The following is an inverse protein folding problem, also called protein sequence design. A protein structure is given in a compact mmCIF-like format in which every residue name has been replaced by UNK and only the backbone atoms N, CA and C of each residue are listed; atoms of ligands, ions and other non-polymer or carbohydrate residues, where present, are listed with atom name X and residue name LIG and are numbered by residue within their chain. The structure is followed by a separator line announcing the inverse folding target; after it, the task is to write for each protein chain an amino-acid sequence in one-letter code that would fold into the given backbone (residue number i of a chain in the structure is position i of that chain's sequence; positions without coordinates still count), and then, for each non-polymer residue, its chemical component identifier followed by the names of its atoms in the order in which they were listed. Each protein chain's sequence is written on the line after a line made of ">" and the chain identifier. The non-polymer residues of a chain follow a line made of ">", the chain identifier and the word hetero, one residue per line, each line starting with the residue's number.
data_IF_748917517972
#
_entry.id   IF_748917517972
#
_cell.length_a   1.000
_cell.length_b   1.000
_cell.length_c   1.000
_cell.angle_alpha   90.00
_cell.angle_beta   90.00
_cell.angle_gamma   90.00
#
_symmetry.space_group_name_H-M   'P 1'
#
loop_
_entity.id
_entity.type
_entity.pdbx_description
1 polymer ?
#
# COMPACT_ATOMS: atom_id res chain seq x y z
N UNK A 1 -6.90 6.62 21.40
CA UNK A 1 -8.07 6.62 20.39
C UNK A 1 -6.93 5.46 19.50
N UNK A 2 -7.41 4.33 19.07
CA UNK A 2 -6.97 3.39 17.96
C UNK A 2 -6.98 4.49 16.63
N UNK A 3 -6.40 4.09 15.43
CA UNK A 3 -6.62 5.03 14.42
C UNK A 3 -5.90 4.23 13.55
N UNK A 4 -7.10 4.21 12.40
CA UNK A 4 -7.09 3.08 11.53
C UNK A 4 -5.78 3.03 10.53
N UNK A 5 -5.42 2.08 9.55
CA UNK A 5 -4.47 2.54 9.07
C UNK A 5 -5.17 2.68 7.27
N UNK A 6 -6.46 2.26 7.26
CA UNK A 6 -7.26 2.62 6.27
C UNK A 6 -6.74 4.33 6.03
N UNK A 7 -7.15 5.09 7.09
CA UNK A 7 -6.61 6.51 7.22
C UNK A 7 -5.08 7.01 6.52
N UNK A 8 -4.36 6.29 6.69
CA UNK A 8 -2.70 6.25 6.35
C UNK A 8 -2.72 6.32 5.03
N UNK A 9 -3.01 5.00 4.08
CA UNK A 9 -3.19 4.10 3.27
C UNK A 9 -4.10 5.31 1.97
N UNK A 10 -4.85 5.70 2.37
CA UNK A 10 -5.75 6.83 1.84
C UNK A 10 -5.22 7.59 1.56
N UNK A 11 -4.76 8.72 2.49
CA UNK A 11 -4.11 9.73 2.31
C UNK A 11 -2.55 9.48 1.66
N UNK A 12 -1.68 8.61 1.78
CA UNK A 12 -0.71 8.27 0.98
C UNK A 12 -1.07 8.60 -0.21
N UNK A 13 -2.43 7.34 -0.43
CA UNK A 13 -2.71 7.21 -2.22
C UNK A 13 -2.89 8.52 -2.96
N UNK A 14 -3.30 9.46 -2.00
CA UNK A 14 -4.20 10.90 -2.57
C UNK A 14 -2.54 11.51 -2.93
N UNK A 15 -1.90 11.87 -2.39
CA UNK A 15 -0.99 12.38 -2.60
C UNK A 15 -1.33 13.94 -1.54
N UNK A 16 -1.60 13.53 -0.35
CA UNK A 16 -1.92 14.62 0.40
C UNK A 16 -0.61 14.85 1.31
N UNK A 17 -0.98 16.34 0.91
CA UNK A 17 0.50 17.26 1.53
C UNK A 17 1.26 16.83 3.03
N UNK A 18 0.32 16.14 3.82
CA UNK A 18 0.55 15.62 5.49
C UNK A 18 1.68 14.61 5.25
N UNK A 19 2.17 13.59 4.05
CA UNK A 19 3.28 13.31 4.19
C UNK A 19 4.10 13.27 2.93
N UNK A 20 5.54 12.73 3.70
CA UNK A 20 7.04 13.02 2.32
C UNK A 20 7.09 11.22 2.35
N UNK A 21 7.22 11.30 0.60
CA UNK A 21 7.65 10.39 0.17
C UNK A 21 9.10 9.95 0.62
N UNK A 22 9.94 9.32 1.16
CA UNK A 22 11.26 9.13 1.79
C UNK A 22 11.56 7.52 0.62
N UNK A 23 10.97 6.66 0.03
CA UNK A 23 11.41 5.95 -0.67
C UNK A 23 10.30 5.89 -1.53
N UNK A 24 10.86 5.62 -3.16
CA UNK A 24 9.99 5.00 -4.39
C UNK A 24 11.33 4.15 -4.98
N UNK A 25 11.02 3.40 -4.87
CA UNK A 25 11.60 2.01 -6.02
C UNK A 25 11.09 1.21 -6.82
N UNK A 26 11.34 0.68 -7.90
CA UNK A 26 10.97 -0.21 -8.58
C UNK A 26 11.78 -0.74 -9.56
N UNK A 27 11.57 -2.32 -9.26
CA UNK A 27 12.64 -3.17 -9.64
C UNK A 27 12.20 -4.06 -10.49
N UNK A 28 11.91 -4.73 -11.69
CA UNK A 28 11.48 -5.64 -12.50
C UNK A 28 13.10 -7.15 -11.90
N UNK A 29 11.73 -8.02 -11.65
CA UNK A 29 12.48 -9.43 -11.62
C UNK A 29 11.97 -9.97 -12.62
N UNK A 30 13.42 -9.97 -13.79
CA UNK A 30 13.58 -10.65 -14.97
C UNK A 30 13.12 -12.23 -14.95
N UNK A 31 13.76 -13.30 -13.89
CA UNK A 31 13.35 -14.72 -13.20
C UNK A 31 12.34 -14.67 -12.68
N UNK A 32 11.33 -14.26 -11.82
CA UNK A 32 10.13 -13.91 -11.55
C UNK A 32 8.90 -13.51 -12.41
N UNK A 33 9.63 -13.00 -13.36
CA UNK A 33 8.63 -12.54 -14.46
C UNK A 33 7.70 -11.51 -13.45
N UNK A 34 8.51 -10.59 -12.19
CA UNK A 34 7.19 -9.58 -11.86
C UNK A 34 7.87 -7.81 -12.18
N UNK A 35 7.39 -7.56 -11.12
CA UNK A 35 7.65 -6.04 -11.23
C UNK A 35 7.38 -5.51 -9.71
N UNK A 36 8.41 -5.63 -8.52
CA UNK A 36 8.47 -5.42 -7.54
C UNK A 36 8.62 -3.92 -7.21
N UNK A 37 7.30 -2.96 -6.38
CA UNK A 37 7.57 -1.79 -6.22
C UNK A 37 7.72 -1.31 -4.59
N UNK A 38 8.51 -1.17 -3.90
CA UNK A 38 8.58 -0.11 -2.93
C UNK A 38 8.22 1.40 -2.55
N UNK A 39 7.67 1.67 -2.04
CA UNK A 39 7.16 2.76 -1.34
C UNK A 39 7.47 2.90 0.13
N UNK A 40 7.67 4.03 0.67
CA UNK A 40 7.68 4.73 1.77
C UNK A 40 7.48 6.09 2.12
N UNK A 41 6.15 6.30 3.14
CA UNK A 41 6.29 7.40 3.49
C UNK A 41 6.04 7.72 5.02
N UNK A 42 6.60 9.04 5.07
CA UNK A 42 7.01 9.76 6.31
C UNK A 42 5.70 10.79 7.13
N UNK A 43 4.92 10.23 7.88
CA UNK A 43 4.25 11.15 8.09
C UNK A 43 4.53 12.38 9.46
N UNK A 44 3.84 13.64 9.46
CA UNK A 44 4.53 14.55 10.06
C UNK A 44 4.14 13.99 11.40
N UNK A 45 3.39 13.07 11.50
CA UNK A 45 2.78 12.70 13.31
C UNK A 45 3.46 11.59 13.69
N UNK A 46 5.02 11.29 13.03
CA UNK A 46 5.69 10.44 13.41
C UNK A 46 5.98 8.88 12.23
N UNK A 47 4.46 8.69 12.10
CA UNK A 47 4.17 7.38 11.25
C UNK A 47 5.13 7.42 10.26
N UNK A 48 5.69 6.10 10.10
CA UNK A 48 6.30 5.25 8.84
C UNK A 48 5.55 4.26 8.15
N UNK A 49 5.18 4.47 7.31
CA UNK A 49 3.75 3.45 6.27
C UNK A 49 4.89 2.79 5.18
N UNK A 50 4.88 1.59 5.00
CA UNK A 50 5.50 0.87 3.51
C UNK A 50 4.43 0.33 3.14
N UNK A 51 4.69 0.60 2.13
CA UNK A 51 3.84 -0.40 0.32
C UNK A 51 5.15 -0.93 0.08
N UNK A 52 4.78 -2.21 -0.25
CA UNK A 52 5.26 -3.28 -1.31
C UNK A 52 4.14 -3.66 -2.18
N UNK A 53 4.69 -3.74 -3.54
CA UNK A 53 3.22 -4.76 -4.50
C UNK A 53 4.09 -5.44 -5.43
N UNK A 54 3.68 -6.32 -6.03
CA UNK A 54 4.29 -7.89 -6.79
C UNK A 54 3.57 -7.30 -7.83
N UNK A 55 3.73 -7.58 -9.15
CA UNK A 55 2.46 -7.54 -10.43
C UNK A 55 3.41 -8.01 -11.24
N UNK A 56 2.55 -9.76 -12.32
CA UNK A 56 3.18 -10.34 -13.15
C UNK A 56 3.28 -9.17 -13.92
N UNK A 57 4.60 -9.60 -15.18
CA UNK A 57 5.05 -8.64 -16.03
C UNK A 57 4.50 -9.25 -17.70
N UNK A 58 3.48 -10.73 -17.32
CA UNK A 58 2.47 -11.28 -18.28
C UNK A 58 1.80 -11.13 -18.26
N UNK A 59 0.97 -10.60 -17.73
CA UNK A 59 -0.40 -10.30 -17.50
C UNK A 59 -1.45 -10.12 -19.08
N UNK A 60 -1.88 -10.79 -19.49
CA UNK A 60 -3.01 -10.46 -20.65
C UNK A 60 -4.30 -9.91 -20.46
N UNK A 61 -4.08 -8.96 -19.80
CA UNK A 61 -5.75 -8.36 -19.55
C UNK A 61 -6.75 -8.37 -20.80
N UNK A 62 -7.79 -9.17 -20.57
CA UNK A 62 -9.12 -9.38 -21.08
C UNK A 62 -9.50 -8.00 -20.12
N UNK A 63 -10.20 -7.41 -21.01
CA UNK A 63 -11.00 -6.08 -20.50
C UNK A 63 -11.85 -5.74 -19.06
N UNK A 64 -12.01 -7.27 -18.42
CA UNK A 64 -13.36 -7.66 -17.77
C UNK A 64 -12.40 -8.15 -16.08
N UNK A 65 -11.57 -8.27 -15.88
CA UNK A 65 -10.39 -8.79 -15.08
C UNK A 65 -10.10 -7.88 -13.97
N UNK A 66 -9.93 -7.54 -12.61
CA UNK A 66 -9.07 -6.73 -12.03
C UNK A 66 -7.77 -7.71 -12.23
N UNK A 67 -6.65 -7.44 -12.19
CA UNK A 67 -5.43 -7.49 -12.62
C UNK A 67 -5.02 -8.02 -11.39
N UNK A 68 -4.19 -9.66 -11.18
CA UNK A 68 -3.88 -10.11 -9.58
C UNK A 68 -2.30 -9.08 -9.36
N UNK A 69 -2.51 -8.53 -8.10
CA UNK A 69 -1.24 -7.87 -7.50
C UNK A 69 -1.12 -7.59 -6.46
N UNK A 70 0.01 -8.53 -5.76
CA UNK A 70 0.15 -8.46 -4.71
C UNK A 70 0.72 -7.19 -3.59
N UNK A 71 -0.26 -6.75 -3.06
CA UNK A 71 -0.15 -5.79 -2.32
C UNK A 71 0.30 -5.55 -0.93
N UNK A 72 1.33 -5.30 -0.05
CA UNK A 72 1.40 -5.83 1.34
C UNK A 72 1.25 -3.90 1.64
N UNK A 73 0.83 -3.50 3.21
CA UNK A 73 0.81 -2.79 3.79
C UNK A 73 1.27 -2.50 4.98
N UNK A 74 2.50 -2.06 5.79
CA UNK A 74 2.37 -1.54 7.19
C UNK A 74 3.28 -1.01 7.78
N UNK A 75 2.68 -0.52 8.83
CA UNK A 75 3.22 0.45 9.64
C UNK A 75 4.65 -0.05 10.31
N UNK A 76 5.85 1.01 9.85
CA UNK A 76 7.12 0.19 10.36
C UNK A 76 7.54 1.57 11.62
N UNK A 77 8.62 1.21 12.10
CA UNK A 77 8.62 1.87 13.78
C UNK A 77 7.86 1.72 14.74
N UNK A 78 8.96 2.17 15.76
CA UNK A 78 8.28 2.18 17.15
C UNK A 78 7.07 3.38 17.10
N UNK A 79 6.23 2.60 17.16
CA UNK A 79 4.95 4.39 17.20
C UNK A 79 4.37 3.62 18.72
N UNK A 80 4.52 4.65 19.66
CA UNK A 80 2.95 5.01 20.83
C UNK A 80 1.86 5.30 20.76
N UNK A 81 1.61 5.18 18.91
CA UNK A 81 0.43 5.42 18.66
C UNK A 81 -0.25 3.81 17.87
N UNK A 82 -1.72 3.56 18.77
CA UNK A 82 -1.82 2.52 18.38
C UNK A 82 -2.89 2.22 17.08
N UNK A 83 -2.04 2.05 15.48
CA UNK A 83 -2.64 1.91 14.49
C UNK A 83 -2.77 0.53 14.46
N UNK A 84 -3.99 0.21 13.73
CA UNK A 84 -4.63 -0.44 13.61
C UNK A 84 -5.55 -0.78 12.41
N UNK A 85 -5.44 -2.21 11.73
CA UNK A 85 -4.21 -3.23 11.78
C UNK A 85 -3.20 -2.44 11.49
N UNK A 86 -1.67 -2.96 12.05
CA UNK A 86 -0.60 -2.65 11.90
C UNK A 86 -0.35 -3.32 10.53
N UNK A 87 -0.98 -4.00 9.89
CA UNK A 87 -0.47 -5.02 8.64
C UNK A 87 -1.52 -5.59 7.90
N UNK A 88 -1.67 -5.03 6.14
CA UNK A 88 -2.79 -5.33 5.56
C UNK A 88 -2.74 -5.51 4.15
N UNK A 89 -3.03 -7.17 3.79
CA UNK A 89 -2.80 -7.59 2.43
C UNK A 89 -4.08 -7.65 1.80
N UNK A 90 -3.42 -7.20 0.55
CA UNK A 90 -4.64 -7.18 -0.86
C UNK A 90 -3.34 -7.73 -1.87
N UNK A 91 -4.87 -8.95 -2.75
CA UNK A 91 -4.27 -9.86 -3.77
C UNK A 91 -4.95 -8.72 -5.39
N UNK A 92 -5.26 -7.55 -5.03
CA UNK A 92 -5.74 -6.89 -6.33
C UNK A 92 -5.81 -5.21 -5.63
N UNK A 93 -5.42 -4.58 -6.60
CA UNK A 93 -6.23 -3.21 -6.15
C UNK A 93 -7.90 -2.90 -6.18
N UNK A 94 -8.52 -3.74 -6.70
CA UNK A 94 -10.27 -4.07 -6.34
C UNK A 94 -10.56 -4.10 -4.78
N UNK A 95 -9.58 -4.85 -4.16
CA UNK A 95 -9.69 -5.41 -3.34
C UNK A 95 -9.50 -4.16 -2.37
N UNK A 96 -7.76 -3.72 -2.57
CA UNK A 96 -7.78 -2.57 -1.33
C UNK A 96 -8.71 -1.37 -1.42
N UNK A 97 -9.19 -0.78 -2.99
CA UNK A 97 -10.28 -0.05 -3.04
C UNK A 97 -11.45 -0.07 -1.97
N UNK A 98 -12.13 -1.93 -2.77
CA UNK A 98 -13.13 -1.49 -1.29
C UNK A 98 -12.78 -2.08 0.03
N UNK A 99 -11.91 -2.47 0.34
CA UNK A 99 -11.56 -2.69 1.55
C UNK A 99 -11.35 -0.55 2.42
N UNK A 100 -10.86 0.18 2.07
CA UNK A 100 -10.91 1.36 2.13
C UNK A 100 -12.62 2.26 1.93
N UNK A 101 -12.53 1.72 0.94
CA UNK A 101 -14.45 2.45 0.73
C UNK A 101 -14.98 1.94 2.16
N UNK A 102 -15.08 0.47 2.66
CA UNK A 102 -15.72 0.06 3.95
C UNK A 102 -15.03 0.54 5.26
N UNK A 103 -14.02 0.83 5.47
CA UNK A 103 -13.15 1.11 5.84
C UNK A 103 -13.67 3.37 6.48
N UNK A 104 -13.96 3.43 5.32
CA UNK A 104 -14.07 5.34 5.26
C UNK A 104 -15.49 5.38 5.40
N UNK A 105 -16.53 4.40 5.60
CA UNK A 105 -18.09 4.57 5.22
C UNK A 105 -18.20 4.89 6.76
#
# INVERSE_FOLDING_TARGET
>A
MIIMLADYIFRAIQNNTDCDIICDHSQKDEPAEVIRRVRRWQFRDGIELMCSEETETAVQTGDEQCPEQWIVWSVTGDTEKKVSPQHKEFFSLCQQRYWLKIQMA
#
